data_IF_698439123939
#
_entry.id   IF_698439123939
#
_cell.length_a   1.000
_cell.length_b   1.000
_cell.length_c   1.000
_cell.angle_alpha   90.00
_cell.angle_beta   90.00
_cell.angle_gamma   90.00
#
_symmetry.space_group_name_H-M   'P 1'
#
loop_
_entity.id
_entity.type
_entity.pdbx_description
1 polymer ?
#
# COMPACT_ATOMS: atom_id res chain seq x y z
N UNK A 1 -25.24 -34.25 8.44
CA UNK A 1 -24.58 -33.06 8.93
C UNK A 1 -24.64 -31.82 8.84
N UNK A 2 -24.37 -30.72 9.82
CA UNK A 2 -25.01 -29.88 10.22
C UNK A 2 -24.60 -29.00 9.14
N UNK A 3 -25.17 -28.00 8.91
CA UNK A 3 -25.10 -26.05 7.84
C UNK A 3 -23.64 -25.83 7.88
N UNK A 4 -23.46 -25.79 9.63
CA UNK A 4 -22.24 -25.33 10.32
C UNK A 4 -20.98 -25.84 9.93
N UNK A 5 -20.98 -26.76 9.06
CA UNK A 5 -19.50 -27.85 8.76
C UNK A 5 -19.28 -27.26 6.97
N UNK A 6 -20.34 -26.51 6.37
CA UNK A 6 -20.19 -26.15 5.35
C UNK A 6 -19.91 -24.76 5.20
N UNK A 7 -19.46 -23.88 6.00
CA UNK A 7 -19.16 -22.46 6.05
C UNK A 7 -17.56 -22.49 6.03
N UNK A 8 -16.99 -21.78 5.52
CA UNK A 8 -15.73 -21.40 5.40
C UNK A 8 -15.17 -21.15 6.42
N UNK A 9 -14.08 -21.67 7.05
CA UNK A 9 -13.61 -20.74 8.16
C UNK A 9 -12.52 -20.22 8.10
N UNK A 10 -12.23 -18.82 8.40
CA UNK A 10 -10.78 -17.93 7.78
C UNK A 10 -10.12 -17.05 9.05
N UNK A 11 -9.27 -16.33 9.13
CA UNK A 11 -8.91 -15.43 9.61
C UNK A 11 -8.98 -14.54 9.40
N UNK A 12 -9.69 -13.57 9.81
CA UNK A 12 -9.87 -12.64 8.42
C UNK A 12 -8.73 -11.36 9.10
N UNK A 13 -8.21 -10.13 8.27
CA UNK A 13 -7.49 -9.47 8.51
C UNK A 13 -8.06 -8.29 9.76
N UNK A 14 -7.34 -7.77 10.32
CA UNK A 14 -7.67 -6.87 11.47
C UNK A 14 -6.93 -5.43 10.54
N UNK A 15 -8.17 -4.64 10.76
CA UNK A 15 -7.72 -2.89 9.72
C UNK A 15 -7.19 -2.63 11.14
N UNK A 16 -6.80 -1.26 10.66
CA UNK A 16 -6.30 -0.15 11.53
C UNK A 16 -7.00 0.52 12.53
N UNK A 17 -6.56 0.41 13.57
CA UNK A 17 -7.86 1.31 14.66
C UNK A 17 -8.09 2.76 14.01
N UNK A 18 -9.60 2.72 13.94
CA UNK A 18 -10.17 4.34 13.56
C UNK A 18 -10.90 4.89 15.44
N UNK A 19 -10.32 5.32 16.07
CA UNK A 19 -10.63 6.09 17.23
C UNK A 19 -11.66 6.67 17.07
N UNK A 20 -13.03 7.09 17.64
CA UNK A 20 -13.84 8.38 17.95
C UNK A 20 -13.50 9.50 19.03
N UNK A 21 -12.77 9.50 18.86
CA UNK A 21 -11.67 10.89 20.01
C UNK A 21 -11.91 12.02 18.92
N UNK A 22 -12.44 13.19 20.03
CA UNK A 22 -11.89 14.29 19.70
C UNK A 22 -10.45 15.14 19.92
N UNK A 23 -10.10 15.80 19.14
CA UNK A 23 -8.59 16.38 18.92
C UNK A 23 -7.80 15.26 18.65
N UNK A 24 -7.88 14.31 17.59
CA UNK A 24 -6.83 13.24 17.23
C UNK A 24 -5.98 13.14 16.24
N UNK A 25 -4.76 13.41 16.91
CA UNK A 25 -3.85 13.18 15.90
C UNK A 25 -3.46 11.47 15.29
N UNK A 26 -4.01 11.30 13.91
CA UNK A 26 -3.95 9.87 13.27
C UNK A 26 -3.28 9.56 12.69
N UNK A 27 -1.97 8.83 12.94
CA UNK A 27 -0.49 8.48 12.56
C UNK A 27 -0.41 7.21 12.25
N UNK A 28 -1.32 6.17 12.49
CA UNK A 28 -1.20 4.93 12.34
C UNK A 28 -1.82 3.91 11.03
N UNK A 29 -2.52 4.67 9.68
CA UNK A 29 -3.00 3.80 8.55
C UNK A 29 -2.10 4.48 7.48
N UNK A 30 -1.32 5.57 7.68
CA UNK A 30 -0.64 5.80 6.61
C UNK A 30 -1.50 6.57 5.29
N UNK A 31 -2.34 7.75 6.12
CA UNK A 31 -3.46 8.46 5.28
C UNK A 31 -2.43 9.72 4.90
N UNK A 32 -3.06 10.20 4.00
CA UNK A 32 -2.01 11.41 3.25
C UNK A 32 -2.84 12.66 4.05
N UNK A 33 -1.89 13.57 4.83
CA UNK A 33 -2.09 14.61 5.62
C UNK A 33 -2.91 15.61 4.75
N UNK A 34 -2.91 15.95 4.08
CA UNK A 34 -3.20 16.96 2.92
C UNK A 34 -4.60 16.45 1.92
N UNK A 35 -5.15 17.75 1.74
CA UNK A 35 -6.56 17.27 1.16
C UNK A 35 -5.95 16.87 -0.22
N UNK A 36 -7.39 15.99 -0.82
CA UNK A 36 -7.00 16.45 -2.58
C UNK A 36 -7.04 17.30 -3.40
N UNK A 37 -6.44 17.70 -4.67
CA UNK A 37 -6.44 18.64 -5.59
C UNK A 37 -7.69 19.23 -5.67
N UNK A 38 -7.56 20.36 -6.27
CA UNK A 38 -8.63 21.24 -6.44
C UNK A 38 -9.43 21.01 -7.33
N UNK A 39 -9.36 19.88 -8.64
CA UNK A 39 -9.94 19.55 -9.31
C UNK A 39 -10.92 18.28 -8.78
N UNK A 40 -10.25 17.50 -7.62
CA UNK A 40 -11.49 16.63 -6.99
C UNK A 40 -12.57 16.84 -6.48
N UNK A 41 -12.41 18.76 -5.89
CA UNK A 41 -13.25 19.34 -4.80
C UNK A 41 -14.35 19.49 -6.60
N UNK A 42 -13.85 20.58 -7.41
CA UNK A 42 -14.71 20.89 -8.59
C UNK A 42 -15.65 19.72 -8.99
N UNK A 43 -14.80 19.02 -8.88
CA UNK A 43 -15.46 17.62 -9.79
C UNK A 43 -16.67 16.75 -8.82
N UNK A 44 -16.35 16.74 -7.62
CA UNK A 44 -17.36 16.16 -6.21
C UNK A 44 -18.50 17.60 -6.13
N UNK A 45 -18.39 18.35 -6.42
CA UNK A 45 -18.81 20.10 -6.40
C UNK A 45 -20.01 19.82 -7.36
N UNK A 46 -19.83 19.38 -9.18
CA UNK A 46 -20.19 19.00 -9.90
C UNK A 46 -20.97 18.03 -10.03
N UNK A 47 -20.87 17.38 -9.89
CA UNK A 47 -21.22 16.00 -9.68
C UNK A 47 -23.00 15.55 -9.70
N UNK A 48 -23.73 15.52 -10.64
CA UNK A 48 -24.94 15.36 -10.54
C UNK A 48 -25.45 13.92 -10.24
N UNK A 49 -26.25 13.64 -8.74
CA UNK A 49 -26.49 12.78 -8.10
C UNK A 49 -27.54 12.02 -9.03
N UNK A 50 -28.24 12.83 -9.82
CA UNK A 50 -29.28 11.61 -10.67
C UNK A 50 -28.66 11.10 -11.31
N UNK A 51 -27.31 11.07 -11.98
CA UNK A 51 -26.73 9.76 -12.89
C UNK A 51 -26.35 8.27 -11.41
N UNK A 52 -26.78 8.94 -10.07
CA UNK A 52 -26.45 7.72 -9.14
C UNK A 52 -27.45 6.07 -9.19
N UNK A 53 -28.32 7.02 -10.49
CA UNK A 53 -29.49 5.79 -10.74
C UNK A 53 -29.47 5.14 -11.28
N UNK A 54 -27.89 5.03 -12.24
CA UNK A 54 -27.72 4.60 -13.20
C UNK A 54 -26.27 3.42 -13.02
N UNK A 55 -25.94 2.85 -13.27
CA UNK A 55 -25.09 1.89 -13.23
C UNK A 55 -23.45 2.52 -13.98
N UNK A 56 -22.48 2.47 -13.34
CA UNK A 56 -21.47 3.37 -13.96
C UNK A 56 -21.35 2.78 -15.26
N UNK A 57 -20.10 2.83 -15.83
CA UNK A 57 -19.08 2.33 -16.89
C UNK A 57 -18.45 1.49 -15.94
N UNK A 58 -18.48 0.07 -16.78
CA UNK A 58 -18.10 -1.29 -15.97
C UNK A 58 -16.56 -1.25 -15.91
N UNK A 59 -15.81 -0.38 -17.05
CA UNK A 59 -14.59 -0.56 -17.53
C UNK A 59 -13.79 0.58 -16.54
N UNK A 60 -14.49 1.26 -16.09
CA UNK A 60 -14.13 2.95 -15.84
C UNK A 60 -13.12 3.62 -17.29
N UNK A 61 -13.54 3.47 -18.15
CA UNK A 61 -13.06 3.20 -19.20
C UNK A 61 -11.97 4.90 -19.71
N UNK A 62 -12.84 5.95 -19.55
CA UNK A 62 -12.02 7.24 -19.29
C UNK A 62 -11.20 6.81 -17.92
N UNK A 63 -11.26 6.98 -16.98
CA UNK A 63 -10.53 6.95 -16.10
C UNK A 63 -9.14 6.27 -16.54
N UNK A 64 -9.35 4.83 -17.28
CA UNK A 64 -8.47 4.17 -17.40
C UNK A 64 -7.64 4.65 -18.29
N UNK A 65 -7.99 5.29 -19.52
CA UNK A 65 -7.74 6.15 -20.43
C UNK A 65 -6.32 7.08 -19.72
N UNK A 66 -6.79 7.95 -18.95
CA UNK A 66 -5.50 8.59 -18.30
C UNK A 66 -4.84 8.04 -17.71
N UNK A 67 -4.73 7.26 -16.61
CA UNK A 67 -3.66 5.89 -16.26
C UNK A 67 -3.00 6.02 -17.33
N UNK A 68 -3.16 5.14 -18.17
CA UNK A 68 -2.37 4.55 -19.50
C UNK A 68 -1.50 5.73 -19.77
N UNK A 69 -2.21 7.05 -20.52
CA UNK A 69 -1.47 8.18 -20.58
C UNK A 69 -0.77 8.97 -19.77
N UNK A 70 -1.09 8.65 -18.41
CA UNK A 70 -0.15 9.39 -17.32
C UNK A 70 1.15 8.55 -17.07
N UNK A 71 1.22 6.84 -17.50
CA UNK A 71 2.23 6.04 -17.12
C UNK A 71 2.81 5.22 -18.61
N UNK A 72 2.46 6.14 -19.92
CA UNK A 72 3.00 6.07 -20.81
C UNK A 72 2.78 4.30 -21.73
N UNK A 73 1.27 4.07 -21.13
CA UNK A 73 1.34 2.43 -21.54
C UNK A 73 -0.12 2.46 -22.22
N UNK A 74 -0.77 1.77 -22.84
CA UNK A 74 -2.20 1.60 -23.52
C UNK A 74 -3.13 0.99 -22.45
N UNK A 75 -4.20 1.26 -22.85
CA UNK A 75 -5.38 1.11 -21.86
C UNK A 75 -5.35 -0.30 -21.42
N UNK A 76 -4.69 -1.44 -22.68
CA UNK A 76 -5.22 -3.10 -22.10
C UNK A 76 -3.80 -2.98 -21.64
N UNK A 77 -3.31 -2.10 -21.11
CA UNK A 77 -2.46 -2.61 -19.87
C UNK A 77 -2.78 -2.15 -18.02
N UNK A 78 -3.97 -1.18 -18.23
CA UNK A 78 -3.98 -0.98 -17.38
C UNK A 78 -5.47 -1.69 -16.82
N UNK A 79 -5.54 -2.51 -15.18
CA UNK A 79 -6.83 -3.16 -14.66
C UNK A 79 -7.12 -2.03 -13.33
N UNK A 80 -8.58 -1.75 -13.46
CA UNK A 80 -8.95 -0.98 -12.06
C UNK A 80 -9.51 -1.63 -11.33
N UNK A 81 -9.63 -1.50 -9.68
CA UNK A 81 -10.62 -2.33 -9.10
C UNK A 81 -11.29 -1.44 -7.63
N UNK A 82 -11.59 -1.70 -6.78
CA UNK A 82 -12.05 -1.25 -5.83
C UNK A 82 -11.03 -0.73 -4.53
N UNK A 83 -10.38 -0.06 -4.54
CA UNK A 83 -9.13 -0.16 -3.73
C UNK A 83 -7.96 -0.90 -4.39
N UNK A 84 -6.75 -0.98 -3.65
CA UNK A 84 -5.56 -1.81 -3.96
C UNK A 84 -5.95 -3.13 -3.13
N UNK A 85 -6.89 -3.24 -2.22
CA UNK A 85 -7.36 -4.45 -1.66
C UNK A 85 -8.04 -5.52 -2.31
N UNK A 86 -8.91 -4.92 -3.24
CA UNK A 86 -9.63 -5.68 -4.29
C UNK A 86 -8.55 -6.24 -5.51
N UNK A 87 -7.62 -4.86 -5.84
CA UNK A 87 -6.82 -5.90 -6.75
C UNK A 87 -5.76 -6.46 -6.44
N UNK A 88 -5.24 -6.66 -5.17
CA UNK A 88 -4.67 -7.38 -4.97
C UNK A 88 -5.23 -8.92 -4.66
N UNK A 89 -6.69 -8.98 -3.87
CA UNK A 89 -7.52 -10.08 -3.63
C UNK A 89 -8.06 -10.79 -4.77
N UNK A 90 -7.96 -9.83 -6.37
CA UNK A 90 -8.28 -10.34 -7.52
C UNK A 90 -6.81 -11.14 -8.45
N UNK A 91 -5.76 -10.45 -8.12
CA UNK A 91 -4.29 -10.73 -8.84
C UNK A 91 -4.18 -12.08 -7.99
N UNK A 92 -4.49 -12.26 -6.89
CA UNK A 92 -4.06 -13.86 -6.11
C UNK A 92 -4.58 -15.23 -6.87
N UNK A 93 -6.43 -14.67 -6.86
CA UNK A 93 -7.26 -14.88 -7.65
C UNK A 93 -6.67 -15.83 -9.25
N UNK A 94 -5.84 -14.61 -9.73
CA UNK A 94 -5.75 -15.31 -11.15
C UNK A 94 -4.40 -15.26 -11.50
N UNK A 95 -3.45 -14.91 -10.49
CA UNK A 95 -2.14 -15.26 -10.90
C UNK A 95 -1.67 -16.48 -10.33
N UNK A 96 -2.20 -16.67 -8.99
CA UNK A 96 -1.25 -17.89 -8.17
C UNK A 96 -2.02 -19.13 -8.25
N UNK A 97 -2.38 -19.62 -9.35
CA UNK A 97 -3.42 -21.21 -9.35
C UNK A 97 -2.72 -22.25 -9.56
N UNK A 98 -1.07 -21.84 -9.36
CA UNK A 98 -0.33 -23.20 -9.63
C UNK A 98 -0.28 -24.22 -8.19
N UNK A 99 0.62 -25.13 -8.48
CA UNK A 99 0.95 -26.36 -7.80
C UNK A 99 2.09 -26.12 -7.07
N UNK A 100 2.82 -25.12 -7.18
CA UNK A 100 4.14 -24.69 -6.66
C UNK A 100 3.60 -23.18 -5.45
N UNK A 101 4.50 -23.02 -3.98
CA UNK A 101 3.78 -22.17 -3.22
C UNK A 101 4.93 -20.43 -3.84
N UNK A 102 3.71 -19.89 -3.52
CA UNK A 102 4.26 -18.31 -4.04
C UNK A 102 5.33 -17.31 -2.71
N UNK A 103 5.71 -16.87 -3.16
CA UNK A 103 6.86 -16.04 -1.88
C UNK A 103 6.64 -14.60 -1.69
N UNK A 104 6.71 -14.46 -0.91
CA UNK A 104 6.57 -13.00 0.02
C UNK A 104 7.31 -12.72 1.70
N UNK A 105 8.48 -11.61 1.79
CA UNK A 105 8.85 -11.45 2.82
C UNK A 105 7.95 -11.80 4.07
N UNK A 106 8.42 -12.62 5.14
CA UNK A 106 7.96 -12.54 6.54
C UNK A 106 7.56 -11.72 7.19
N UNK A 107 8.14 -10.27 6.75
CA UNK A 107 7.55 -9.03 7.56
C UNK A 107 7.02 -7.59 6.35
N UNK A 108 6.48 -8.22 6.09
CA UNK A 108 5.28 -7.13 4.79
C UNK A 108 3.89 -6.98 5.02
N UNK A 109 3.50 -6.44 4.07
CA UNK A 109 2.00 -6.14 4.09
C UNK A 109 0.06 -8.07 4.62
N UNK A 110 0.35 -7.48 5.52
CA UNK A 110 -0.35 -8.67 6.57
C UNK A 110 -1.47 -9.42 5.96
N UNK A 111 -1.93 -8.63 4.87
CA UNK A 111 -2.67 -9.02 3.94
C UNK A 111 -2.57 -10.60 3.01
N UNK A 112 -1.39 -10.78 2.85
CA UNK A 112 -0.75 -11.55 1.87
C UNK A 112 -1.59 -13.07 2.03
N UNK A 113 -1.26 -13.24 3.66
CA UNK A 113 -1.13 -14.70 4.37
C UNK A 113 -3.16 -15.05 3.95
N UNK A 114 -3.19 -13.41 4.60
CA UNK A 114 -4.75 -14.00 4.44
C UNK A 114 -5.72 -14.05 3.34
N UNK A 115 -5.07 -13.60 1.96
CA UNK A 115 -5.80 -13.91 0.71
C UNK A 115 -5.32 -15.51 0.39
N UNK A 116 -4.24 -15.97 0.93
CA UNK A 116 -3.47 -17.39 0.38
C UNK A 116 -4.82 -17.97 1.18
N UNK A 117 -4.74 -17.91 2.76
CA UNK A 117 -5.70 -18.91 3.61
C UNK A 117 -7.68 -18.62 2.97
N UNK A 118 -7.57 -16.93 2.27
CA UNK A 118 -8.95 -17.47 1.48
C UNK A 118 -9.35 -18.00 0.52
N UNK A 119 -8.10 -18.24 -0.24
CA UNK A 119 -8.27 -18.61 -1.95
C UNK A 119 -7.53 -20.15 -2.16
N UNK A 120 -6.96 -20.54 -0.68
CA UNK A 120 -6.36 -21.83 -0.55
C UNK A 120 -4.97 -21.80 -1.36
N UNK A 121 -3.95 -21.02 -1.47
CA UNK A 121 -2.83 -20.90 -2.04
C UNK A 121 -1.84 -21.10 -1.63
N UNK A 122 -1.11 -21.96 -1.78
CA UNK A 122 0.04 -22.23 -0.99
C UNK A 122 1.27 -21.36 -1.02
N UNK A 123 1.70 -21.08 0.24
CA UNK A 123 2.63 -20.03 0.21
C UNK A 123 4.21 -20.48 0.84
N UNK A 124 5.22 -19.14 0.85
CA UNK A 124 6.29 -19.45 2.04
C UNK A 124 6.76 -18.19 2.13
N UNK A 125 6.86 -17.74 3.35
CA UNK A 125 7.55 -16.46 3.57
C UNK A 125 9.37 -16.46 3.68
N UNK A 126 9.60 -15.44 3.27
CA UNK A 126 11.32 -15.25 3.25
C UNK A 126 11.81 -13.99 3.89
N UNK A 127 12.37 -14.49 5.17
CA UNK A 127 12.75 -13.99 5.89
C UNK A 127 13.82 -12.64 5.19
N UNK A 128 13.41 -11.52 6.08
CA UNK A 128 13.90 -9.87 5.64
C UNK A 128 15.26 -10.52 6.38
N UNK A 129 16.76 -9.50 5.97
CA UNK A 129 18.04 -9.55 6.83
C UNK A 129 17.75 -8.90 8.11
N UNK A 130 18.69 -8.28 8.73
CA UNK A 130 18.43 -8.38 10.19
C UNK A 130 18.25 -6.31 10.17
N UNK A 131 18.47 -6.00 8.78
CA UNK A 131 17.93 -4.38 8.41
C UNK A 131 17.04 -4.33 7.94
N UNK A 132 16.43 -5.51 7.85
CA UNK A 132 14.53 -5.35 7.32
C UNK A 132 14.79 -5.49 5.72
N UNK A 133 15.77 -5.42 5.11
CA UNK A 133 16.24 -5.64 3.90
C UNK A 133 15.74 -7.40 2.89
N UNK A 134 14.96 -6.97 1.92
CA UNK A 134 14.64 -8.43 1.05
C UNK A 134 16.24 -8.40 0.42
N UNK A 135 16.57 -10.00 0.23
CA UNK A 135 17.68 -10.53 -0.29
C UNK A 135 17.53 -11.10 -1.69
N UNK A 136 17.91 -10.62 -2.83
CA UNK A 136 17.17 -10.50 -4.06
C UNK A 136 17.51 -12.55 -4.72
N UNK A 137 18.35 -12.91 -4.23
CA UNK A 137 19.09 -14.20 -4.32
C UNK A 137 18.01 -15.26 -3.51
N UNK A 138 17.25 -14.93 -2.60
CA UNK A 138 16.54 -16.05 -1.98
C UNK A 138 15.26 -16.16 -2.75
N UNK A 139 14.99 -15.32 -3.67
CA UNK A 139 13.50 -15.42 -4.53
C UNK A 139 13.74 -15.78 -5.86
N UNK A 140 14.96 -16.75 -6.62
CA UNK A 140 15.33 -17.38 -7.34
C UNK A 140 15.31 -18.81 -7.78
N UNK A 141 14.89 -19.19 -6.54
CA UNK A 141 14.30 -20.77 -6.00
C UNK A 141 12.80 -20.64 -7.50
N UNK A 142 12.93 -21.58 -7.45
CA UNK A 142 11.60 -22.20 -8.18
C UNK A 142 10.26 -21.82 -7.39
N UNK A 143 9.18 -21.19 -7.77
CA UNK A 143 7.60 -20.61 -7.28
C UNK A 143 6.72 -20.86 -8.14
N UNK A 144 5.25 -20.20 -7.18
CA UNK A 144 4.61 -20.08 -7.95
C UNK A 144 4.21 -18.65 -8.10
N UNK A 145 4.69 -17.56 -7.69
CA UNK A 145 4.61 -16.71 -8.11
C UNK A 145 5.24 -15.64 -6.92
N UNK A 146 5.85 -14.53 -7.01
CA UNK A 146 6.74 -13.58 -6.26
C UNK A 146 5.43 -12.39 -6.11
N UNK A 147 5.10 -11.76 -4.65
CA UNK A 147 4.77 -10.77 -4.55
C UNK A 147 5.25 -9.82 -3.34
N UNK A 148 5.61 -8.76 -3.65
CA UNK A 148 6.14 -7.97 -2.44
C UNK A 148 6.26 -6.48 -2.67
N UNK A 149 5.45 -5.72 -1.18
CA UNK A 149 5.79 -3.92 -1.48
C UNK A 149 6.83 -3.64 -1.59
N UNK A 150 7.04 -2.75 -2.68
CA UNK A 150 8.39 -1.60 -3.17
C UNK A 150 7.56 -0.37 -2.73
N UNK A 151 8.36 0.47 -2.29
CA UNK A 151 8.65 0.27 -0.66
C UNK A 151 8.08 -0.30 0.71
N UNK A 152 8.72 -1.31 1.11
CA UNK A 152 8.31 -2.36 1.76
C UNK A 152 7.60 -2.37 3.37
N UNK A 153 6.27 -2.53 3.53
CA UNK A 153 5.65 -1.82 4.71
C UNK A 153 5.53 -3.43 5.48
N UNK A 154 5.79 -3.15 7.02
CA UNK A 154 5.96 -2.00 7.39
C UNK A 154 7.02 -0.90 8.07
N UNK A 155 8.09 -1.56 7.07
CA UNK A 155 9.56 -1.26 7.28
C UNK A 155 10.38 -0.11 6.72
N UNK A 156 9.40 0.66 5.26
CA UNK A 156 9.69 1.60 4.63
C UNK A 156 11.13 1.62 3.96
N UNK A 157 11.95 -0.17 3.56
CA UNK A 157 12.50 -0.41 3.05
C UNK A 157 12.66 -0.23 1.54
N UNK A 158 13.28 0.13 0.64
CA UNK A 158 13.04 0.28 -0.69
C UNK A 158 14.39 -0.71 -1.06
N UNK A 159 13.86 -1.09 -2.54
CA UNK A 159 14.99 -2.21 -3.40
C UNK A 159 15.22 -1.43 -4.30
N UNK A 160 15.80 -1.64 -4.98
CA UNK A 160 16.06 -1.03 -6.30
C UNK A 160 15.98 -1.98 -7.48
N UNK A 161 15.64 -0.87 -8.73
CA UNK A 161 15.30 -1.40 -10.00
C UNK A 161 15.96 -2.27 -10.44
N UNK A 162 17.29 -2.71 -10.06
CA UNK A 162 17.96 -3.25 -10.77
C UNK A 162 18.03 -4.87 -10.16
N UNK A 163 18.08 -4.80 -8.71
CA UNK A 163 17.90 -6.06 -8.23
C UNK A 163 16.54 -7.13 -8.14
N UNK A 164 15.29 -5.83 -8.77
CA UNK A 164 13.57 -6.45 -9.01
C UNK A 164 14.15 -7.05 -9.89
N UNK A 165 14.72 -6.37 -11.24
CA UNK A 165 14.82 -6.92 -12.30
C UNK A 165 15.41 -8.33 -12.69
N UNK A 166 16.59 -8.39 -11.81
CA UNK A 166 17.20 -9.30 -11.34
C UNK A 166 16.51 -10.77 -10.55
N UNK A 167 15.23 -10.40 -10.04
CA UNK A 167 14.04 -11.56 -9.69
C UNK A 167 13.37 -11.58 -10.58
N UNK A 168 13.09 -10.62 -11.64
CA UNK A 168 11.95 -10.72 -12.59
C UNK A 168 12.64 -11.67 -13.75
N UNK A 169 13.74 -11.49 -13.95
CA UNK A 169 14.92 -12.26 -14.76
C UNK A 169 14.64 -13.78 -14.62
N UNK A 170 15.42 -13.51 -13.54
CA UNK A 170 14.91 -15.45 -12.69
C UNK A 170 13.62 -16.12 -12.66
N UNK A 171 12.54 -15.19 -12.99
CA UNK A 171 11.38 -15.84 -12.46
C UNK A 171 10.41 -16.22 -13.73
N UNK A 172 11.43 -16.06 -15.08
CA UNK A 172 10.22 -15.92 -16.11
C UNK A 172 8.98 -17.20 -16.22
N UNK A 173 9.23 -18.15 -15.46
CA UNK A 173 8.33 -19.12 -15.50
C UNK A 173 6.98 -18.43 -14.16
N UNK A 174 7.03 -17.42 -13.69
CA UNK A 174 6.15 -17.17 -12.37
C UNK A 174 6.08 -15.61 -12.60
N UNK A 175 4.53 -15.07 -12.28
CA UNK A 175 4.41 -13.44 -12.34
C UNK A 175 4.89 -12.81 -10.92
N UNK A 176 5.41 -12.12 -11.40
CA UNK A 176 6.07 -11.25 -10.31
C UNK A 176 5.44 -9.73 -10.09
N UNK A 177 4.79 -9.47 -8.61
CA UNK A 177 3.89 -8.42 -8.42
C UNK A 177 4.63 -7.78 -7.40
N UNK A 178 4.75 -6.32 -8.20
CA UNK A 178 5.66 -5.37 -7.29
C UNK A 178 4.17 -4.40 -6.40
N UNK A 179 3.95 -4.76 -5.18
CA UNK A 179 2.79 -3.73 -5.23
C UNK A 179 3.68 -1.66 -4.45
N UNK A 180 3.73 -1.15 -5.59
CA UNK A 180 4.23 0.28 -5.47
C UNK A 180 3.06 1.12 -4.65
N UNK A 181 2.54 0.78 -3.42
CA UNK A 181 1.56 1.70 -2.77
C UNK A 181 2.18 2.93 -2.07
N UNK A 182 3.11 2.84 -1.97
CA UNK A 182 4.16 3.68 -1.39
C UNK A 182 5.23 4.44 -2.41
N UNK A 183 5.23 4.13 -3.64
CA UNK A 183 6.85 4.49 -4.36
C UNK A 183 7.03 5.91 -4.21
N UNK A 184 5.81 6.70 -4.44
CA UNK A 184 5.31 8.17 -4.71
C UNK A 184 6.42 9.08 -3.98
N UNK A 185 6.61 8.27 -2.63
CA UNK A 185 7.44 9.21 -1.67
C UNK A 185 9.03 9.43 -1.43
N UNK A 186 9.29 8.71 -2.59
CA UNK A 186 10.64 8.74 -2.68
C UNK A 186 11.58 7.77 -3.55
N UNK A 187 10.89 6.73 -3.66
CA UNK A 187 11.35 5.80 -4.84
C UNK A 187 11.31 5.48 -6.22
N UNK A 188 11.97 4.86 -7.36
CA UNK A 188 12.19 4.89 -7.94
C UNK A 188 11.23 3.34 -8.44
N UNK A 189 9.92 3.73 -9.52
CA UNK A 189 9.28 2.51 -10.05
C UNK A 189 9.25 1.92 -10.97
N UNK A 190 9.27 0.40 -11.08
CA UNK A 190 9.77 -0.31 -12.35
C UNK A 190 8.30 -0.54 -13.01
N UNK A 191 7.65 0.60 -13.56
CA UNK A 191 6.92 0.43 -14.21
C UNK A 191 7.09 0.28 -15.93
N UNK A 192 8.76 0.70 -16.15
CA UNK A 192 9.30 1.13 -17.81
C UNK A 192 9.82 -0.55 -17.53
N UNK A 193 9.57 -1.09 -16.63
CA UNK A 193 10.20 -2.64 -17.01
C UNK A 193 9.53 -3.38 -17.49
N UNK A 194 7.76 -3.28 -17.23
CA UNK A 194 6.74 -3.58 -18.46
C UNK A 194 6.69 -3.75 -19.89
N UNK A 195 7.94 -2.53 -20.23
CA UNK A 195 8.30 -2.90 -21.67
C UNK A 195 9.26 -3.74 -22.04
N UNK A 196 9.47 -4.59 -21.21
CA UNK A 196 10.82 -5.68 -21.15
C UNK A 196 10.07 -6.99 -20.90
N UNK A 197 9.15 -7.12 -19.47
CA UNK A 197 8.95 -8.50 -19.22
C UNK A 197 7.17 -8.51 -19.11
N UNK A 198 6.87 -9.80 -19.98
CA UNK A 198 5.47 -9.53 -19.54
C UNK A 198 5.10 -10.74 -17.93
N UNK A 199 5.79 -11.02 -17.18
CA UNK A 199 5.47 -11.67 -16.10
C UNK A 199 5.69 -10.27 -15.00
N UNK A 200 5.45 -9.01 -15.55
CA UNK A 200 5.41 -8.45 -14.31
C UNK A 200 4.27 -7.64 -14.10
N UNK A 201 3.97 -7.28 -12.57
CA UNK A 201 2.43 -6.76 -12.69
C UNK A 201 2.78 -5.94 -11.70
N UNK A 202 2.48 -4.74 -11.82
CA UNK A 202 2.58 -3.43 -10.73
C UNK A 202 1.22 -2.74 -10.05
N UNK A 203 1.63 -2.60 -8.74
CA UNK A 203 -0.29 -2.31 -8.26
C UNK A 203 -0.03 -1.03 -7.59
N UNK A 204 -0.85 0.10 -8.25
CA UNK A 204 -0.91 0.98 -7.50
C UNK A 204 -2.11 1.80 -6.74
N UNK A 205 -2.14 2.27 -5.61
CA UNK A 205 -3.37 3.37 -4.97
C UNK A 205 -3.20 4.47 -5.38
N UNK A 206 -4.87 4.86 -4.97
CA UNK A 206 -5.28 6.87 -4.53
C UNK A 206 -4.95 6.23 -3.36
N UNK A 207 -5.18 5.92 -2.40
CA UNK A 207 -5.52 5.99 -1.00
C UNK A 207 -4.47 6.84 -0.31
N UNK A 208 -2.91 6.54 -0.85
CA UNK A 208 -1.48 6.76 0.12
C UNK A 208 -1.43 8.74 -0.87
N UNK A 209 -0.45 8.71 -1.77
CA UNK A 209 -0.13 9.81 -2.72
C UNK A 209 -1.15 10.89 -3.33
N UNK A 210 -2.27 10.29 -3.88
CA UNK A 210 -3.47 11.04 -4.13
C UNK A 210 -4.33 11.47 -3.47
N UNK A 211 -3.78 11.20 -1.98
CA UNK A 211 -5.19 11.46 -0.86
C UNK A 211 -6.19 11.16 -1.35
N UNK A 212 -6.67 9.83 -1.48
CA UNK A 212 -8.26 9.25 -1.86
C UNK A 212 -8.11 7.68 -1.56
N UNK A 213 -8.22 7.70 -0.06
CA UNK A 213 -8.35 6.49 1.06
C UNK A 213 -9.57 6.18 0.56
N UNK A 214 -10.51 7.24 0.95
CA UNK A 214 -12.05 7.05 1.09
C UNK A 214 -13.02 7.07 -0.11
N UNK A 215 -12.18 7.11 -1.75
CA UNK A 215 -12.76 6.41 -2.76
C UNK A 215 -12.25 5.54 -3.04
N UNK A 216 -11.53 4.46 -2.14
CA UNK A 216 -11.45 3.04 -2.84
C UNK A 216 -11.24 2.82 -4.10
N UNK A 217 -9.71 3.67 -4.74
CA UNK A 217 -9.34 3.29 -6.26
C UNK A 217 -7.95 2.80 -6.27
N UNK A 218 -8.35 1.77 -6.93
CA UNK A 218 -6.67 0.48 -7.03
C UNK A 218 -6.27 0.36 -8.36
N UNK A 219 -4.94 0.19 -8.81
CA UNK A 219 -4.88 0.02 -10.17
C UNK A 219 -3.73 -1.24 -10.51
N UNK A 220 -4.04 -1.89 -10.87
CA UNK A 220 -2.73 -2.93 -11.92
C UNK A 220 -2.50 -2.91 -13.07
N UNK A 221 -1.04 -2.33 -13.39
CA UNK A 221 -0.28 -2.28 -14.76
C UNK A 221 0.35 -3.60 -15.02
N UNK A 222 0.27 -3.83 -16.40
CA UNK A 222 0.77 -5.09 -16.36
C UNK A 222 1.04 -5.43 -17.88
N UNK A 223 1.46 -6.26 -18.82
CA UNK A 223 1.32 -7.12 -19.82
C UNK A 223 -0.68 -6.75 -20.24
N UNK A 224 -0.79 -6.74 -21.36
CA UNK A 224 -2.31 -6.66 -21.82
C UNK A 224 -2.72 -8.15 -21.62
N UNK A 225 -2.03 -8.97 -21.75
CA UNK A 225 -2.70 -11.01 -21.25
C UNK A 225 -2.79 -10.93 -20.07
N UNK A 226 -2.01 -10.38 -18.94
CA UNK A 226 -2.06 -10.64 -17.46
C UNK A 226 -3.59 -9.72 -17.49
N UNK A 227 -3.27 -8.49 -17.62
CA UNK A 227 -4.68 -7.54 -17.46
C UNK A 227 -6.15 -8.07 -18.10
N UNK A 228 -6.34 -8.99 -18.85
CA UNK A 228 -7.23 -9.54 -19.82
C UNK A 228 -7.51 -10.89 -18.76
N UNK A 229 -6.74 -11.65 -18.39
CA UNK A 229 -7.14 -12.48 -17.38
C UNK A 229 -7.45 -11.97 -15.87
N UNK A 230 -7.30 -11.22 -15.44
CA UNK A 230 -7.63 -9.94 -14.22
C UNK A 230 -9.05 -9.88 -14.58
N UNK A 231 -9.51 -9.11 -15.65
CA UNK A 231 -10.71 -8.50 -16.08
C UNK A 231 -11.84 -9.88 -15.95
N UNK A 232 -11.24 -11.01 -16.74
CA UNK A 232 -12.10 -12.35 -16.64
C UNK A 232 -12.83 -12.56 -15.42
N UNK A 233 -11.64 -12.83 -14.53
CA UNK A 233 -12.10 -12.88 -13.15
C UNK A 233 -12.84 -11.71 -12.46
N UNK A 234 -12.54 -10.46 -12.78
CA UNK A 234 -13.31 -9.02 -12.10
C UNK A 234 -14.91 -9.67 -12.42
N UNK A 235 -15.03 -9.21 -13.68
CA UNK A 235 -16.49 -10.04 -14.18
C UNK A 235 -16.99 -11.21 -13.70
N UNK A 236 -16.17 -11.88 -13.71
CA UNK A 236 -16.89 -13.22 -13.17
C UNK A 236 -17.25 -12.83 -11.62
N UNK A 237 -16.78 -11.47 -10.80
CA UNK A 237 -16.96 -11.55 -9.39
C UNK A 237 -17.73 -10.37 -9.21
N UNK A 238 -17.32 -9.27 -9.46
CA UNK A 238 -18.26 -8.02 -9.66
C UNK A 238 -17.91 -7.25 -10.69
N UNK A 239 -18.92 -7.08 -11.72
CA UNK A 239 -18.95 -6.18 -12.75
C UNK A 239 -18.52 -4.73 -13.18
N UNK A 240 -19.15 -4.67 -11.82
CA UNK A 240 -19.45 -2.59 -11.66
C UNK A 240 -18.66 -2.24 -10.11
N UNK A 241 -17.46 -2.69 -10.17
CA UNK A 241 -16.76 -2.38 -8.60
C UNK A 241 -16.19 -0.70 -8.19
N UNK A 242 -16.24 0.11 -9.56
CA UNK A 242 -15.97 1.04 -9.20
C UNK A 242 -17.40 1.99 -9.64
N UNK A 243 -17.58 2.71 -8.46
CA UNK A 243 -19.13 3.53 -8.48
C UNK A 243 -18.54 4.80 -9.08
N UNK A 244 -19.85 5.85 -9.72
CA UNK A 244 -19.61 6.69 -11.02
C UNK A 244 -18.72 7.54 -10.33
N UNK A 245 -18.78 7.94 -8.80
CA UNK A 245 -18.47 9.42 -8.05
C UNK A 245 -16.82 9.37 -8.08
N UNK A 246 -16.55 7.52 -7.57
CA UNK A 246 -15.17 7.18 -7.43
C UNK A 246 -14.41 7.83 -9.28
N UNK A 247 -15.15 7.20 -10.22
CA UNK A 247 -14.58 7.58 -11.47
C UNK A 247 -14.41 8.81 -11.90
N UNK A 248 -14.92 9.53 -11.27
CA UNK A 248 -15.04 11.30 -11.99
C UNK A 248 -13.80 12.06 -11.03
N UNK A 249 -13.75 11.46 -9.54
CA UNK A 249 -13.04 11.75 -8.61
C UNK A 249 -11.30 11.58 -9.21
N UNK A 250 -10.99 9.68 -9.50
CA UNK A 250 -9.89 9.51 -10.24
C UNK A 250 -9.71 10.46 -11.53
N UNK A 251 -10.35 10.91 -12.30
CA UNK A 251 -10.10 11.14 -13.40
C UNK A 251 -9.54 12.77 -13.22
N UNK A 252 -10.04 13.39 -12.22
CA UNK A 252 -9.96 14.83 -11.70
C UNK A 252 -8.50 14.44 -11.17
N UNK A 253 -8.44 13.66 -9.93
CA UNK A 253 -7.03 13.65 -9.70
C UNK A 253 -5.60 13.64 -10.37
N UNK A 254 -5.99 12.89 -11.29
CA UNK A 254 -4.72 12.64 -12.55
C UNK A 254 -4.30 13.78 -12.68
N UNK A 255 -5.58 14.53 -13.37
CA UNK A 255 -5.41 15.60 -14.39
C UNK A 255 -4.53 16.72 -12.88
N UNK A 256 -4.75 16.71 -11.81
CA UNK A 256 -4.22 17.30 -10.67
C UNK A 256 -2.51 16.85 -10.12
N UNK A 257 -2.34 15.91 -10.87
CA UNK A 257 -1.06 15.35 -10.50
C UNK A 257 0.45 16.30 -10.08
N UNK A 258 0.27 17.40 -10.85
CA UNK A 258 1.40 18.40 -10.11
C UNK A 258 1.49 18.80 -8.68
N UNK A 259 -0.26 18.95 -8.26
CA UNK A 259 -0.28 19.59 -7.18
C UNK A 259 0.16 18.60 -6.22
N UNK A 260 -0.49 17.01 -6.39
CA UNK A 260 -0.11 15.87 -5.58
C UNK A 260 1.21 15.72 -5.38
N UNK A 261 1.99 15.84 -6.75
CA UNK A 261 3.72 15.74 -6.18
C UNK A 261 4.03 16.70 -5.02
N UNK A 262 3.64 18.16 -5.23
CA UNK A 262 4.12 19.00 -4.46
C UNK A 262 3.57 18.23 -2.57
N UNK A 263 2.36 17.80 -2.74
CA UNK A 263 2.39 17.34 -1.53
C UNK A 263 3.23 15.85 -1.14
N UNK A 264 3.28 15.39 -1.86
CA UNK A 264 4.83 14.19 -1.58
C UNK A 264 6.33 14.65 -1.30
N UNK A 265 5.79 15.96 -2.26
CA UNK A 265 7.57 16.50 -1.46
C UNK A 265 7.72 16.62 0.21
N UNK A 266 6.40 18.15 0.32
CA UNK A 266 6.28 18.14 1.83
C UNK A 266 6.48 17.15 2.25
N UNK A 267 5.73 16.14 2.46
CA UNK A 267 5.82 14.25 3.22
C UNK A 267 7.28 14.18 3.50
N UNK A 268 7.95 14.03 2.24
CA UNK A 268 9.12 13.91 2.38
C UNK A 268 10.37 14.99 3.32
N UNK A 269 10.30 15.94 3.00
CA UNK A 269 10.43 16.57 4.04
C UNK A 269 10.42 16.85 5.35
N UNK A 270 8.66 16.83 5.96
CA UNK A 270 8.65 16.13 7.19
C UNK A 270 8.86 15.04 7.77
N UNK A 271 9.07 14.15 6.64
CA UNK A 271 9.63 12.87 7.60
C UNK A 271 11.04 12.92 7.57
N UNK A 272 12.03 13.40 6.51
CA UNK A 272 13.36 13.72 7.19
C UNK A 272 14.06 14.32 8.23
N UNK A 273 12.67 15.47 8.46
CA UNK A 273 12.74 16.47 9.62
C UNK A 273 12.73 15.59 11.00
N UNK A 274 11.55 14.67 10.51
CA UNK A 274 11.37 14.06 12.00
C UNK A 274 12.25 13.07 12.54
N UNK A 275 12.78 11.82 11.07
CA UNK A 275 13.81 11.12 11.47
C UNK A 275 14.79 11.89 12.51
N UNK A 276 15.30 13.06 11.81
CA UNK A 276 16.72 13.45 12.66
C UNK A 276 16.24 13.92 13.97
N UNK A 277 14.99 14.65 14.20
CA UNK A 277 14.72 15.28 15.30
C UNK A 277 14.96 13.78 16.54
N UNK A 278 14.26 12.55 15.95
CA UNK A 278 14.17 11.53 16.87
C UNK A 278 15.92 10.89 16.75
N UNK A 279 16.36 10.94 16.12
CA UNK A 279 18.12 10.71 16.48
C UNK A 279 18.50 11.22 17.12
N UNK A 280 18.10 12.35 17.32
CA UNK A 280 18.58 13.59 18.68
C UNK A 280 18.10 12.58 19.98
N UNK A 281 17.27 12.49 19.59
CA UNK A 281 16.16 12.07 21.39
C UNK A 281 16.85 10.16 21.42
N UNK A 282 17.65 9.67 20.43
CA UNK A 282 18.25 8.40 20.78
C UNK A 282 17.38 6.88 20.15
N UNK A 283 16.35 7.61 19.16
CA UNK A 283 15.75 6.45 18.18
C UNK A 283 16.87 6.26 17.12
N UNK A 284 16.63 5.20 16.94
CA UNK A 284 17.34 4.05 15.52
C UNK A 284 15.71 3.96 15.02
N UNK A 285 15.67 3.62 13.49
CA UNK A 285 14.81 3.47 12.47
C UNK A 285 15.49 2.78 11.22
N UNK A 286 14.81 2.47 10.31
CA UNK A 286 14.92 2.05 8.76
C UNK A 286 14.75 3.33 8.23
N UNK A 287 15.56 2.79 6.70
CA UNK A 287 15.75 3.98 5.86
C UNK A 287 14.32 3.87 5.01
N UNK A 288 13.08 4.62 4.97
CA UNK A 288 11.99 4.81 4.67
C UNK A 288 12.18 5.64 3.90
N UNK A 289 11.50 5.27 2.40
CA UNK A 289 10.71 5.50 1.38
C UNK A 289 9.28 5.89 0.95
N UNK A 290 8.83 5.61 2.40
CA UNK A 290 7.51 5.67 2.42
C UNK A 290 6.55 6.99 2.98
N UNK A 291 5.40 7.26 3.31
CA UNK A 291 4.96 7.83 4.09
C UNK A 291 4.77 7.73 5.23
N UNK A 292 5.47 6.79 6.07
CA UNK A 292 5.39 6.47 7.33
C UNK A 292 7.09 6.26 7.97
N UNK A 293 7.61 6.43 8.69
CA UNK A 293 8.62 5.51 9.80
C UNK A 293 8.32 4.59 10.65
N UNK A 294 9.32 3.72 10.53
CA UNK A 294 9.44 2.89 11.30
C UNK A 294 10.70 3.00 12.41
N UNK A 295 10.51 2.90 13.55
CA UNK A 295 11.34 3.42 14.51
C UNK A 295 11.55 2.46 15.56
N UNK A 296 12.87 2.43 16.71
CA UNK A 296 13.20 1.54 18.17
C UNK A 296 13.70 2.91 18.53
N UNK A 297 13.05 2.09 19.79
CA UNK A 297 14.28 2.80 20.92
C UNK A 297 14.70 1.57 21.81
N UNK A 298 16.05 1.56 22.42
CA UNK A 298 17.03 0.62 22.54
C UNK A 298 16.26 0.47 24.34
N UNK A 299 16.42 1.80 24.71
CA UNK A 299 15.71 2.16 26.31
C UNK A 299 14.53 2.14 26.78
N UNK A 300 13.64 2.39 26.16
CA UNK A 300 12.18 2.44 25.79
C UNK A 300 11.35 1.42 25.43
N UNK A 301 10.22 0.37 25.89
CA UNK A 301 9.38 -0.55 25.06
C UNK A 301 8.43 0.03 24.35
N UNK A 302 8.71 -0.44 23.08
CA UNK A 302 7.73 0.02 21.99
C UNK A 302 5.84 0.31 22.47
N UNK A 303 5.71 -0.12 23.32
CA UNK A 303 4.61 -1.06 23.54
C UNK A 303 4.25 0.43 24.51
N UNK A 304 5.23 0.83 25.15
CA UNK A 304 4.70 1.77 26.48
C UNK A 304 4.89 2.64 25.72
N UNK A 305 5.82 3.04 24.84
CA UNK A 305 5.55 4.44 24.08
C UNK A 305 4.23 4.66 23.02
N UNK A 306 4.01 3.65 22.61
CA UNK A 306 2.63 3.51 21.70
C UNK A 306 1.01 3.60 22.65
N UNK A 307 1.25 3.32 24.33
CA UNK A 307 0.18 3.54 25.07
C UNK A 307 -0.02 5.16 25.59
N UNK A 308 1.12 5.27 25.85
CA UNK A 308 1.72 7.22 25.90
C UNK A 308 1.03 8.13 25.31
N UNK A 309 1.61 7.85 23.86
CA UNK A 309 1.44 8.82 22.93
C UNK A 309 -0.27 8.56 23.01
N UNK A 310 -1.04 7.42 22.90
CA UNK A 310 -2.27 6.92 23.22
C UNK A 310 -3.13 8.37 24.08
N UNK A 311 -2.73 7.72 25.34
CA UNK A 311 -3.12 9.01 26.25
C UNK A 311 -2.97 10.29 25.76
N UNK A 312 -2.27 10.71 24.98
CA UNK A 312 -2.06 12.25 24.39
C UNK A 312 -2.86 12.58 22.96
N UNK A 313 -3.72 11.43 22.94
CA UNK A 313 -4.21 11.40 21.44
C UNK A 313 -4.03 11.03 20.46
N UNK A 314 -2.46 10.92 20.34
CA UNK A 314 -1.79 10.33 19.26
C UNK A 314 -1.31 8.88 19.36
N UNK A 315 -2.07 8.57 17.78
CA UNK A 315 -2.74 7.07 17.60
C UNK A 315 -1.43 6.64 16.28
N UNK A 316 -0.19 5.59 16.93
CA UNK A 316 0.41 5.26 15.85
C UNK A 316 0.29 3.50 15.83
N UNK A 317 0.81 3.32 14.62
CA UNK A 317 0.77 1.70 14.84
C UNK A 317 1.87 0.70 15.80
N UNK A 318 1.49 -0.25 16.51
CA UNK A 318 2.35 -1.01 16.98
C UNK A 318 1.69 -2.22 16.76
N UNK A 319 3.11 -3.37 16.77
CA UNK A 319 2.77 -4.45 15.91
C UNK A 319 3.43 -5.73 17.12
N UNK A 320 2.02 -6.60 17.55
CA UNK A 320 2.63 -7.37 18.80
C UNK A 320 3.23 -8.90 18.08
N UNK A 321 4.37 -8.72 17.20
CA UNK A 321 4.58 -9.86 16.07
C UNK A 321 6.63 -9.85 16.59
N UNK A 322 6.90 -10.94 16.77
CA UNK A 322 8.59 -11.54 16.40
C UNK A 322 8.73 -10.52 15.60
N UNK A 323 9.96 -10.04 16.15
CA UNK A 323 11.05 -9.12 15.10
C UNK A 323 10.79 -7.51 14.99
N UNK A 324 9.87 -7.56 15.26
CA UNK A 324 9.04 -6.01 15.16
C UNK A 324 8.37 -5.57 16.44
N UNK A 325 7.95 -6.23 17.47
CA UNK A 325 7.21 -6.42 18.79
C UNK A 325 8.22 -4.92 19.48
N UNK A 326 9.37 -4.38 19.17
CA UNK A 326 9.85 -2.98 19.95
C UNK A 326 10.39 -1.74 18.40
N UNK A 327 8.90 -2.14 17.78
CA UNK A 327 9.30 -0.75 16.59
C UNK A 327 7.78 -0.50 16.86
N UNK A 328 7.48 1.14 16.26
CA UNK A 328 6.37 1.30 16.26
C UNK A 328 6.62 1.97 14.55
N UNK A 329 5.22 1.78 13.89
CA UNK A 329 4.98 2.94 12.74
C UNK A 329 4.53 3.80 12.55
N UNK A 330 4.95 5.01 12.62
CA UNK A 330 4.36 6.78 12.58
C UNK A 330 4.19 6.97 11.21
N UNK A 331 3.16 7.08 10.77
CA UNK A 331 2.92 7.83 9.67
C UNK A 331 3.06 9.42 9.54
N UNK A 332 3.04 9.72 8.73
CA UNK A 332 4.20 11.36 8.51
C UNK A 332 2.94 12.14 8.59
N UNK A 333 2.38 13.25 9.65
CA UNK A 333 1.57 14.23 9.47
C UNK A 333 1.37 14.81 8.75
N UNK A 334 0.85 16.47 8.87
CA UNK A 334 1.61 17.78 8.39
C UNK A 334 2.37 18.22 9.57
N UNK A 335 3.29 19.40 8.90
CA UNK A 335 4.21 19.67 10.14
C UNK A 335 3.79 20.17 11.61
N UNK A 336 2.36 20.66 11.66
CA UNK A 336 1.97 20.48 12.95
C UNK A 336 1.47 19.14 13.92
N UNK A 337 0.93 18.26 13.33
CA UNK A 337 0.68 16.72 13.75
C UNK A 337 2.24 16.48 14.24
N UNK A 338 3.30 16.61 13.72
CA UNK A 338 4.68 15.79 13.59
C UNK A 338 5.46 16.43 14.69
N UNK A 339 4.68 18.21 14.77
CA UNK A 339 5.59 18.70 15.81
C UNK A 339 4.94 17.80 17.30
N UNK A 340 3.63 18.16 17.24
CA UNK A 340 3.00 17.78 18.62
C UNK A 340 3.65 16.07 18.49
N UNK A 341 3.49 15.43 17.73
CA UNK A 341 4.24 14.04 18.11
C UNK A 341 5.43 14.16 18.88
N UNK A 342 6.47 14.51 18.19
CA UNK A 342 8.06 14.93 18.58
C UNK A 342 7.92 15.33 20.19
N UNK A 343 7.22 16.32 20.64
CA UNK A 343 7.24 16.73 21.68
C UNK A 343 6.58 15.95 22.92
N UNK A 344 5.38 15.18 22.17
CA UNK A 344 4.93 13.77 23.16
C UNK A 344 5.80 12.77 23.27
N UNK A 345 6.67 12.43 22.17
CA UNK A 345 7.92 11.48 22.46
C UNK A 345 8.89 12.01 23.43
N UNK A 346 9.41 13.27 23.55
CA UNK A 346 9.98 14.11 23.77
C UNK A 346 9.71 13.91 26.12
N UNK A 347 8.41 14.24 26.14
CA UNK A 347 8.07 14.28 27.28
C UNK A 347 7.66 12.83 28.26
N UNK A 348 7.56 11.64 27.16
CA UNK A 348 7.17 9.92 27.39
C UNK A 348 8.77 9.97 27.91
N UNK A 349 10.04 10.43 26.94
CA UNK A 349 11.20 9.50 27.03
C UNK A 349 11.70 10.16 28.43
N UNK A 350 11.38 11.53 28.80
CA UNK A 350 11.92 12.37 29.64
C UNK A 350 10.98 12.28 31.36
N UNK A 351 10.29 11.63 31.55
CA UNK A 351 9.08 10.71 32.45
C UNK A 351 9.25 9.85 33.20
N UNK A 352 10.37 8.51 32.14
CA UNK A 352 10.87 8.08 32.23
C UNK A 352 11.88 7.59 33.26
#
# INVERSE_FOLDING_TARGET
MSWRNNLRDVEPYVAGEQPKMSNLIKLNTNENPYEPGEKVKEAIQSFDPFKLRLYPDADASKLKHLIAEYHGLEDDQVFLGNGSDEVLALTFLTCFNGQNPILFPDITYSFYPVYCELFNIDYKTVALDDAFKIKKEDYFNKNGGIIFPNPNAPTGELMSVDDIEDIIKHNSESVVVIDEAYIDFGGETVIPLLKKYDNLLVIHTFSKFRSLAGSRLGVALGNKELVSHLYDVKNSFNSYPIDALAQVIGEASIQDSEVIKEHAKKIIATRERTKKALKEMGFTMTDSYSNFIFIHHDDYDAEYIFKELRKKHIIVRYFNAPRINQYLRVTIGNDEEMDAFLDAVKEIIQAS
#
